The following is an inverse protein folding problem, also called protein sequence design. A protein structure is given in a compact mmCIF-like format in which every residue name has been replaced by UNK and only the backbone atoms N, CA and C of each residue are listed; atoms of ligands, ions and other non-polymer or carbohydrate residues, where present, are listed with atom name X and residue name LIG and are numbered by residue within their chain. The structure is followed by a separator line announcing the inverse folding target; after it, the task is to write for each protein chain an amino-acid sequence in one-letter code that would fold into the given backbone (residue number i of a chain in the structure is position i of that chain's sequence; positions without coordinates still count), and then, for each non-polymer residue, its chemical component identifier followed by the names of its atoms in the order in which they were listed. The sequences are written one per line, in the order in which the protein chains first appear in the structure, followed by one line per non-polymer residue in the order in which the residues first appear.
data_IF_150304215669
#
_entry.id   IF_150304215669
#
_cell.length_a   1.000
_cell.length_b   1.000
_cell.length_c   1.000
_cell.angle_alpha   90.00
_cell.angle_beta   90.00
_cell.angle_gamma   90.00
#
_symmetry.space_group_name_H-M   'P 1'
#
loop_
_entity.id
_entity.type
_entity.pdbx_description
1 polymer ?
#
# COMPACT_ATOMS: atom_id res chain seq x y z
N UNK A 1 20.91 -16.91 -2.63
CA UNK A 1 19.44 -16.54 -2.87
C UNK A 1 18.76 -15.54 -1.62
N UNK A 2 18.38 -15.73 -0.63
CA UNK A 2 17.71 -15.00 0.36
C UNK A 2 17.96 -13.64 0.68
N UNK A 3 19.75 -14.01 0.93
CA UNK A 3 19.93 -12.45 1.02
C UNK A 3 20.17 -11.23 0.15
N UNK A 4 19.83 -11.75 -1.28
CA UNK A 4 19.94 -10.48 -2.52
C UNK A 4 18.36 -10.61 -2.30
N UNK A 5 17.82 -11.05 -2.11
CA UNK A 5 16.22 -10.95 -1.52
C UNK A 5 15.88 -9.50 -0.41
N UNK A 6 16.47 -9.66 0.61
CA UNK A 6 16.62 -9.08 1.45
C UNK A 6 16.99 -7.46 1.11
N UNK A 7 18.19 -8.02 0.74
CA UNK A 7 18.84 -6.46 -0.03
C UNK A 7 17.74 -5.70 -0.60
N UNK A 8 17.32 -6.27 -1.85
CA UNK A 8 16.17 -5.47 -2.27
C UNK A 8 15.18 -5.17 -1.96
N UNK A 9 14.47 -5.92 -0.96
CA UNK A 9 13.37 -5.58 -0.31
C UNK A 9 13.86 -4.02 0.78
N UNK A 10 15.06 -4.40 1.20
CA UNK A 10 15.38 -3.38 1.82
C UNK A 10 15.59 -1.84 1.10
N UNK A 11 16.02 -1.64 -0.60
CA UNK A 11 16.17 -0.85 -1.23
C UNK A 11 14.90 -0.47 -2.21
N UNK A 12 13.80 -0.49 -1.41
CA UNK A 12 12.62 -0.76 -2.62
C UNK A 12 12.99 0.95 -3.20
N UNK A 13 13.24 1.62 -2.55
CA UNK A 13 13.60 3.17 -2.61
C UNK A 13 14.06 3.71 -4.35
N UNK A 14 15.14 2.70 -4.48
CA UNK A 14 15.97 2.25 -5.71
C UNK A 14 15.74 1.22 -6.68
N UNK A 15 14.70 -0.12 -6.20
CA UNK A 15 14.17 -1.42 -7.05
C UNK A 15 13.16 -1.36 -7.49
N UNK A 16 11.69 -0.24 -6.92
CA UNK A 16 10.84 0.27 -7.97
C UNK A 16 10.90 1.07 -8.81
N UNK A 17 12.00 2.33 -8.94
CA UNK A 17 12.46 3.00 -10.09
C UNK A 17 12.86 2.29 -10.90
N UNK A 18 13.74 1.24 -10.47
CA UNK A 18 14.68 0.65 -11.65
C UNK A 18 13.67 -0.23 -12.44
N UNK A 19 12.49 -0.52 -11.63
CA UNK A 19 12.28 -1.94 -12.71
C UNK A 19 10.93 -1.57 -12.82
N UNK A 20 10.70 0.62 -12.69
CA UNK A 20 9.51 0.52 -13.70
C UNK A 20 10.54 1.41 -14.91
N UNK A 21 11.78 1.78 -14.69
CA UNK A 21 12.70 1.78 -16.21
C UNK A 21 12.88 0.89 -17.00
N UNK A 22 12.96 -0.30 -16.50
CA UNK A 22 13.28 -1.84 -17.36
C UNK A 22 12.00 -2.07 -17.57
N UNK A 23 10.53 -1.80 -16.86
CA UNK A 23 9.31 -2.54 -17.40
C UNK A 23 9.09 -1.16 -18.67
N UNK A 24 9.30 -0.07 -18.70
CA UNK A 24 9.18 1.11 -19.56
C UNK A 24 10.10 0.66 -20.98
N UNK A 25 11.19 0.43 -20.62
CA UNK A 25 12.29 -0.14 -21.90
C UNK A 25 11.81 -1.15 -22.40
N UNK A 26 11.51 -2.55 -21.61
CA UNK A 26 11.02 -3.47 -22.22
C UNK A 26 9.87 -3.64 -23.40
N UNK A 27 8.55 -2.71 -22.69
CA UNK A 27 7.50 -2.10 -23.40
C UNK A 27 7.41 -1.67 -24.55
N UNK A 28 8.48 -0.48 -24.50
CA UNK A 28 8.58 0.40 -25.84
C UNK A 28 9.02 -0.49 -26.99
N UNK A 29 10.29 -1.38 -26.56
CA UNK A 29 11.10 -2.02 -27.64
C UNK A 29 9.76 -3.51 -27.79
N UNK A 30 9.18 -4.00 -26.69
CA UNK A 30 8.47 -4.96 -27.37
C UNK A 30 7.08 -5.01 -26.80
N UNK A 31 6.09 -4.15 -27.78
CA UNK A 31 4.50 -3.80 -27.29
C UNK A 31 3.64 -5.51 -27.10
N UNK A 32 4.10 -6.00 -28.20
CA UNK A 32 3.64 -7.63 -28.07
C UNK A 32 3.94 -8.32 -27.03
N UNK A 33 5.09 -8.70 -26.62
CA UNK A 33 6.44 -9.09 -25.72
C UNK A 33 5.38 -8.62 -23.88
N UNK A 34 5.20 -7.61 -23.78
CA UNK A 34 4.06 -6.68 -22.93
C UNK A 34 3.37 -7.12 -22.58
N UNK A 35 2.62 -7.22 -24.10
CA UNK A 35 0.89 -7.61 -23.76
C UNK A 35 0.70 -9.33 -23.11
N UNK A 36 1.55 -10.05 -23.60
CA UNK A 36 1.61 -11.42 -23.05
C UNK A 36 2.40 -11.34 -21.82
N UNK A 37 2.73 -10.60 -21.16
CA UNK A 37 2.90 -10.76 -19.45
C UNK A 37 1.45 -10.11 -18.54
N UNK A 38 0.47 -9.99 -19.42
CA UNK A 38 -0.96 -10.04 -18.43
C UNK A 38 -0.86 -11.21 -18.15
N UNK A 39 -0.72 -12.52 -18.29
CA UNK A 39 -0.41 -13.72 -18.08
C UNK A 39 -0.41 -14.02 -15.98
N UNK A 40 0.91 -13.01 -16.32
CA UNK A 40 1.98 -13.25 -15.20
C UNK A 40 1.11 -12.89 -14.02
N UNK A 41 0.11 -11.56 -13.98
CA UNK A 41 -0.22 -11.12 -13.39
C UNK A 41 -1.11 -11.39 -12.02
N UNK A 42 -1.45 -12.64 -12.33
CA UNK A 42 -2.55 -13.34 -11.28
C UNK A 42 -1.02 -14.02 -10.65
N UNK A 43 0.09 -14.79 -11.19
CA UNK A 43 1.15 -15.45 -10.42
C UNK A 43 1.35 -14.23 -9.06
N UNK A 44 2.18 -12.92 -10.07
CA UNK A 44 2.45 -12.23 -9.09
C UNK A 44 2.05 -11.30 -8.05
N UNK A 45 0.45 -11.12 -8.64
CA UNK A 45 -0.59 -11.11 -7.44
C UNK A 45 -0.80 -12.04 -5.68
N UNK A 46 -0.88 -13.17 -6.46
CA UNK A 46 -0.39 -14.12 -5.49
C UNK A 46 0.97 -13.77 -4.43
N UNK A 47 2.14 -13.83 -5.24
CA UNK A 47 3.31 -13.82 -4.35
C UNK A 47 3.26 -12.10 -3.83
N UNK A 48 2.84 -11.46 -4.33
CA UNK A 48 2.60 -10.12 -3.50
C UNK A 48 2.05 -10.28 -2.59
N UNK A 49 0.78 -10.65 -2.74
CA UNK A 49 -0.14 -10.62 -1.16
C UNK A 49 -0.31 -11.74 0.01
N UNK A 50 0.09 -12.78 -0.55
CA UNK A 50 0.18 -14.23 0.25
C UNK A 50 1.33 -13.81 1.59
N UNK A 51 2.16 -13.86 1.03
CA UNK A 51 3.71 -13.72 1.67
C UNK A 51 3.45 -12.56 2.79
N UNK A 52 2.83 -11.67 2.71
CA UNK A 52 2.74 -10.55 3.32
C UNK A 52 1.36 -10.93 4.25
N UNK A 53 0.80 -11.57 3.91
CA UNK A 53 -0.69 -12.16 4.93
C UNK A 53 0.19 -13.42 6.36
N UNK A 54 1.48 -13.81 5.80
CA UNK A 54 1.50 -15.04 6.64
C UNK A 54 2.65 -14.40 8.19
N UNK A 55 2.90 -12.98 7.59
CA UNK A 55 3.71 -12.20 8.60
C UNK A 55 2.32 -11.44 9.53
N UNK A 56 1.17 -11.24 9.25
CA UNK A 56 0.44 -10.39 10.11
C UNK A 56 -0.42 -10.77 11.36
N UNK A 57 -0.10 -10.03 12.27
CA UNK A 57 -0.08 -10.38 13.91
C UNK A 57 -1.57 -10.38 13.93
N UNK A 58 -2.59 -11.14 13.60
CA UNK A 58 -3.76 -10.95 13.88
C UNK A 58 -4.76 -11.07 15.50
N UNK A 59 -3.74 -12.28 15.94
CA UNK A 59 -3.77 -11.82 17.45
C UNK A 59 -3.96 -10.34 18.26
N UNK A 60 -2.88 -9.97 17.81
CA UNK A 60 -2.55 -8.26 18.52
C UNK A 60 -4.33 -6.81 18.04
N UNK A 61 -4.86 -7.73 17.50
CA UNK A 61 -6.08 -7.08 17.61
C UNK A 61 -6.84 -6.76 18.85
N UNK A 62 -6.78 -8.00 19.41
CA UNK A 62 -7.62 -8.04 20.87
C UNK A 62 -7.06 -7.91 21.97
N UNK A 63 -5.50 -7.45 22.25
CA UNK A 63 -4.91 -6.60 22.88
C UNK A 63 -5.51 -5.14 23.29
N UNK A 64 -5.35 -4.55 24.63
CA UNK A 64 -6.18 -4.05 25.04
C UNK A 64 -5.47 -2.21 24.82
N UNK A 65 -5.23 -1.47 24.87
CA UNK A 65 -4.88 -0.44 24.73
C UNK A 65 -4.67 0.40 23.52
N UNK A 66 -3.83 1.32 23.44
CA UNK A 66 -4.33 2.67 22.24
C UNK A 66 -5.13 2.86 21.53
N UNK A 67 -6.09 2.53 22.45
CA UNK A 67 -8.06 3.03 21.53
C UNK A 67 -8.28 4.29 21.05
N UNK A 68 -7.36 5.34 21.62
CA UNK A 68 -7.47 6.42 20.93
C UNK A 68 -6.57 6.87 19.62
N UNK A 69 -5.74 6.25 19.70
CA UNK A 69 -4.34 6.67 18.80
C UNK A 69 -4.98 5.56 17.89
N UNK A 70 -5.56 4.42 17.78
CA UNK A 70 -6.43 3.27 16.64
C UNK A 70 -8.21 4.24 16.35
N UNK A 71 -8.80 4.88 17.02
CA UNK A 71 -10.36 5.62 16.26
C UNK A 71 -9.27 7.02 15.56
N UNK A 72 -8.62 7.72 15.80
CA UNK A 72 -8.13 8.65 15.69
C UNK A 72 -7.70 8.38 13.88
N UNK A 73 -6.62 7.25 14.03
CA UNK A 73 -6.34 6.76 12.66
C UNK A 73 -7.29 6.09 12.04
N UNK A 74 -8.41 5.42 12.40
CA UNK A 74 -9.62 4.93 11.23
C UNK A 74 -10.50 6.15 10.68
N UNK A 75 -10.55 7.23 12.31
CA UNK A 75 -11.41 8.17 11.66
C UNK A 75 -10.69 9.44 10.54
N UNK A 76 -9.49 9.30 10.07
CA UNK A 76 -8.11 9.85 9.13
C UNK A 76 -8.51 9.06 7.86
N UNK A 77 -8.53 7.75 8.19
CA UNK A 77 -8.30 7.36 7.04
C UNK A 77 -9.66 6.58 6.28
N UNK A 78 -10.57 6.28 6.76
CA UNK A 78 -12.26 6.30 6.43
C UNK A 78 -12.57 7.84 6.01
N UNK A 79 -12.81 8.56 7.43
CA UNK A 79 -13.69 9.89 7.40
C UNK A 79 -12.93 11.40 6.67
N UNK A 80 -11.89 11.09 6.22
CA UNK A 80 -10.91 12.29 5.52
C UNK A 80 -10.32 11.85 4.13
N UNK A 81 -9.68 11.11 4.30
CA UNK A 81 -8.52 10.66 2.86
C UNK A 81 -9.30 10.21 1.85
N UNK A 82 -10.12 9.62 2.02
CA UNK A 82 -10.70 9.26 0.56
C UNK A 82 -11.55 10.06 0.24
N UNK A 83 -12.26 10.87 0.83
CA UNK A 83 -12.65 12.34 0.28
C UNK A 83 -11.93 12.96 -0.19
N UNK A 84 -10.82 13.23 0.08
CA UNK A 84 -9.29 14.21 -0.11
C UNK A 84 -8.98 13.26 -1.53
N UNK A 85 -8.82 12.09 -2.21
CA UNK A 85 -8.26 11.69 -3.14
C UNK A 85 -9.46 11.64 -3.98
N UNK A 86 -10.64 11.96 -3.63
CA UNK A 86 -12.09 11.78 -4.42
C UNK A 86 -12.14 13.02 -5.13
N UNK A 87 -11.68 14.36 -4.49
CA UNK A 87 -11.85 15.42 -4.86
C UNK A 87 -10.30 16.29 -5.44
N UNK A 88 -9.68 15.12 -5.35
CA UNK A 88 -8.14 15.67 -6.42
C UNK A 88 -8.35 14.52 -7.55
N UNK A 89 -9.14 13.67 -7.50
CA UNK A 89 -9.21 12.48 -8.72
C UNK A 89 -10.08 13.64 -9.42
N UNK A 90 -11.21 14.04 -8.71
CA UNK A 90 -12.19 14.88 -9.91
C UNK A 90 -11.82 16.42 -9.96
N UNK A 91 -10.33 16.97 -9.67
CA UNK A 91 -9.63 18.29 -9.95
C UNK A 91 -8.93 17.85 -10.99
N UNK A 92 -7.67 16.69 -11.00
CA UNK A 92 -6.78 16.50 -11.80
C UNK A 92 -7.00 15.71 -12.28
N UNK A 93 -8.06 14.88 -12.78
CA UNK A 93 -8.40 13.59 -13.82
C UNK A 93 -9.59 13.79 -14.08
N UNK A 94 -10.23 14.67 -14.57
CA UNK A 94 -11.53 15.15 -15.23
C UNK A 94 -12.34 14.21 -15.88
N UNK A 95 -11.46 14.00 -17.19
CA UNK A 95 -11.52 12.94 -18.11
C UNK A 95 -11.00 11.69 -18.21
N UNK A 96 -10.58 11.24 -17.07
CA UNK A 96 -9.77 10.39 -16.90
C UNK A 96 -9.82 9.49 -15.60
N UNK A 97 -11.55 8.71 -15.74
CA UNK A 97 -12.06 8.28 -14.61
C UNK A 97 -11.04 6.78 -13.51
N UNK A 98 -10.25 6.27 -14.89
CA UNK A 98 -9.36 5.17 -14.25
C UNK A 98 -8.12 5.76 -13.56
N UNK A 99 -7.41 7.05 -13.90
CA UNK A 99 -6.38 7.34 -13.05
C UNK A 99 -7.38 8.29 -11.79
N UNK A 100 -8.29 8.65 -11.60
CA UNK A 100 -9.19 8.87 -10.34
C UNK A 100 -9.43 8.17 -9.40
N UNK A 101 -9.98 6.62 -10.15
CA UNK A 101 -10.11 5.27 -9.53
C UNK A 101 -8.94 4.90 -8.59
N UNK A 102 -7.95 4.91 -9.85
CA UNK A 102 -6.36 4.42 -8.69
C UNK A 102 -5.96 5.88 -7.55
N UNK A 103 -6.16 6.54 -7.92
CA UNK A 103 -5.87 7.56 -6.91
C UNK A 103 -6.91 7.41 -5.54
N UNK A 104 -8.53 7.31 -5.41
CA UNK A 104 -8.77 6.78 -4.69
C UNK A 104 -8.42 5.38 -4.20
N UNK A 105 -8.25 4.71 -5.11
CA UNK A 105 -7.45 3.23 -4.15
C UNK A 105 -6.57 2.80 -3.32
N UNK A 106 -5.80 4.06 -3.90
CA UNK A 106 -4.08 4.36 -3.15
C UNK A 106 -4.66 4.69 -1.53
N UNK A 107 -5.87 5.63 -1.69
CA UNK A 107 -6.48 6.28 -0.36
C UNK A 107 -7.11 5.23 0.19
N UNK A 108 -7.58 4.17 -0.43
CA UNK A 108 -9.16 3.55 0.35
C UNK A 108 -8.18 2.62 1.21
N UNK A 109 -7.00 1.94 1.43
CA UNK A 109 -6.78 0.61 1.51
C UNK A 109 -5.47 1.11 2.44
N UNK A 110 -5.62 1.70 3.96
CA UNK A 110 -4.54 2.18 4.98
C UNK A 110 -4.09 0.78 5.28
N UNK A 111 -2.78 1.26 5.93
CA UNK A 111 -1.81 0.77 6.45
C UNK A 111 -0.90 -0.41 5.73
N UNK A 112 -0.23 -0.88 5.88
CA UNK A 112 0.91 -1.92 5.69
C UNK A 112 1.78 -2.28 6.13
N UNK A 113 2.58 -3.79 5.75
CA UNK A 113 3.48 -4.27 6.64
C UNK A 113 5.15 -2.86 6.95
N UNK A 114 5.09 -1.89 5.88
CA UNK A 114 5.54 -0.62 6.22
C UNK A 114 5.73 -0.04 7.11
N UNK A 115 4.09 0.44 7.67
CA UNK A 115 3.80 1.15 9.02
C UNK A 115 4.19 0.49 9.91
N UNK A 116 4.60 -0.48 10.29
CA UNK A 116 5.32 -1.00 11.52
C UNK A 116 6.45 -0.60 11.42
N UNK A 117 7.56 -1.11 9.75
CA UNK A 117 8.98 -1.08 9.67
C UNK A 117 9.17 0.53 10.38
N UNK A 118 8.24 1.60 9.26
CA UNK A 118 8.66 2.90 9.87
C UNK A 118 8.85 3.50 11.00
N UNK A 119 7.11 3.22 11.53
CA UNK A 119 7.36 3.43 12.73
C UNK A 119 8.13 2.85 13.82
N UNK A 120 8.94 2.42 13.71
CA UNK A 120 9.93 1.53 14.24
C UNK A 120 11.20 2.19 13.89
N UNK A 121 11.57 2.81 12.76
CA UNK A 121 12.62 3.61 12.22
C UNK A 121 13.01 4.63 13.15
N UNK A 122 11.22 6.00 13.19
CA UNK A 122 10.74 6.80 13.88
C UNK A 122 11.19 6.60 15.49
N UNK A 123 11.02 5.24 16.36
CA UNK A 123 11.27 5.05 17.48
C UNK A 123 9.72 5.45 18.05
N UNK A 124 8.64 5.04 17.59
CA UNK A 124 7.12 5.14 17.84
C UNK A 124 6.48 3.59 18.38
N UNK A 125 5.10 3.99 18.46
CA UNK A 125 4.34 2.68 19.52
C UNK A 125 4.22 1.65 18.14
N UNK A 126 5.21 0.61 18.02
CA UNK A 126 5.01 -0.53 17.07
C UNK A 126 3.66 -1.47 17.79
N UNK A 127 3.35 -1.68 18.70
CA UNK A 127 2.16 -2.29 19.29
C UNK A 127 1.14 -1.67 18.61
N UNK A 128 0.91 -0.42 18.80
CA UNK A 128 -1.00 0.69 18.13
C UNK A 128 0.00 0.53 16.78
N UNK A 129 1.17 0.45 15.68
CA UNK A 129 1.00 0.00 14.74
C UNK A 129 0.70 -0.66 14.25
N UNK A 130 1.13 -2.03 14.58
CA UNK A 130 0.44 -3.74 14.43
C UNK A 130 -1.23 -3.80 14.46
N UNK A 131 -1.81 -3.02 15.30
CA UNK A 131 -3.06 -2.76 15.57
C UNK A 131 -3.68 -2.39 14.33
N UNK A 132 -2.88 -1.14 14.54
CA UNK A 132 -3.58 -0.27 13.27
C UNK A 132 -3.52 -0.54 11.98
N UNK A 133 -2.24 -1.69 11.81
CA UNK A 133 -2.19 -2.44 10.06
C UNK A 133 -3.28 -3.34 9.73
N UNK A 134 -3.70 -4.00 10.91
CA UNK A 134 -4.65 -5.14 11.20
C UNK A 134 -6.26 -4.84 10.69
N UNK A 135 -6.51 -3.63 11.73
CA UNK A 135 -7.66 -3.17 11.31
C UNK A 135 -7.90 -2.59 10.44
N UNK A 136 -6.90 -1.93 10.24
CA UNK A 136 -6.74 -0.91 8.58
C UNK A 136 -7.25 -1.79 7.25
N UNK A 137 -6.76 -3.24 7.33
CA UNK A 137 -6.42 -4.22 6.36
C UNK A 137 -7.75 -4.55 6.19
N UNK A 138 -8.51 -5.27 7.45
CA UNK A 138 -10.27 -5.12 7.47
C UNK A 138 -10.80 -4.17 7.16
N UNK A 139 -11.11 -3.75 7.58
CA UNK A 139 -12.10 -2.57 7.48
C UNK A 139 -12.18 -1.41 5.84
N UNK A 140 -10.17 -1.59 5.69
CA UNK A 140 -10.30 -0.94 4.32
C UNK A 140 -10.81 -1.76 3.47
N UNK A 141 -10.74 -3.06 3.10
CA UNK A 141 -11.32 -4.18 2.55
C UNK A 141 -12.64 -4.24 2.20
N UNK A 142 -13.41 -4.12 3.08
CA UNK A 142 -14.68 -4.42 3.83
C UNK A 142 -15.07 -3.11 3.01
N UNK A 143 -14.58 -1.83 3.48
CA UNK A 143 -14.94 -0.60 2.85
C UNK A 143 -15.04 0.02 1.85
N UNK A 144 -13.76 -0.56 0.99
CA UNK A 144 -13.72 -0.13 -0.71
C UNK A 144 -14.72 -0.78 -1.91
N UNK A 145 -15.12 -1.43 -1.66
CA UNK A 145 -16.48 -2.11 -3.25
C UNK A 145 -17.36 -0.41 -2.57
N UNK A 146 -17.99 -0.31 -1.24
CA UNK A 146 -19.04 1.07 -0.79
C UNK A 146 -18.55 2.05 -1.52
N UNK A 147 -17.03 2.32 -1.01
CA UNK A 147 -16.22 3.66 -1.41
C UNK A 147 -16.64 4.31 -2.55
N UNK A 148 -15.98 3.32 -3.56
CA UNK A 148 -15.37 3.20 -5.32
C UNK A 148 -17.00 3.16 -5.44
N UNK A 149 -18.16 2.35 -5.24
CA UNK A 149 -19.39 2.83 -5.46
C UNK A 149 -20.24 4.06 -5.43
N UNK A 150 -19.86 4.55 -4.25
CA UNK A 150 -20.69 5.10 -3.83
C UNK A 150 -19.94 6.67 -4.16
N UNK A 151 -18.56 6.50 -4.49
CA UNK A 151 -17.81 8.31 -5.20
C UNK A 151 -17.85 7.72 -6.93
N UNK A 152 -17.35 6.54 -7.11
CA UNK A 152 -16.96 6.40 -8.60
C UNK A 152 -18.32 6.07 -9.46
N UNK A 153 -18.98 5.50 -9.03
CA UNK A 153 -19.95 4.62 -10.00
C UNK A 153 -20.82 5.23 -10.19
N UNK A 154 -20.83 6.64 -10.55
CA UNK A 154 -21.11 7.14 -11.97
C UNK A 154 -20.27 7.46 -12.83
N UNK A 155 -18.98 6.92 -12.74
CA UNK A 155 -18.16 7.04 -13.76
C UNK A 155 -17.44 6.14 -14.13
N UNK A 156 -17.22 5.31 -13.36
CA UNK A 156 -16.73 3.75 -13.84
C UNK A 156 -17.72 2.61 -13.03
N UNK A 157 -17.44 1.59 -14.27
CA UNK A 157 -18.92 0.15 -13.66
C UNK A 157 -18.13 -0.44 -13.03
N UNK A 158 -19.12 -0.15 -11.67
CA UNK A 158 -18.37 -1.04 -10.64
C UNK A 158 -19.97 -1.96 -10.13
N UNK A 159 -19.20 -3.00 -10.13
CA UNK A 159 -20.23 -3.80 -9.51
C UNK A 159 -19.90 -4.62 -8.01
N UNK A 160 -20.63 -4.05 -7.57
CA UNK A 160 -20.10 -4.02 -5.36
C UNK A 160 -19.93 -5.99 -5.17
N UNK A 161 -21.07 -6.30 -5.73
CA UNK A 161 -20.64 -8.10 -5.64
C UNK A 161 -19.41 -8.55 -5.90
N UNK A 162 -19.22 -8.14 -7.31
CA UNK A 162 -18.25 -8.61 -8.14
C UNK A 162 -16.67 -8.03 -7.31
N UNK A 163 -16.53 -6.84 -6.66
CA UNK A 163 -15.50 -6.11 -6.22
C UNK A 163 -15.37 -6.89 -4.63
N UNK A 164 -16.53 -6.98 -4.26
CA UNK A 164 -16.51 -8.19 -3.09
C UNK A 164 -15.47 -9.48 -2.58
N UNK A 165 -16.54 -10.20 -3.82
CA UNK A 165 -16.21 -11.42 -4.40
C UNK A 165 -14.20 -11.42 -4.73
N UNK A 166 -14.12 -10.52 -5.24
CA UNK A 166 -12.54 -10.33 -5.92
C UNK A 166 -11.83 -10.03 -4.33
N UNK A 167 -12.33 -9.05 -3.40
CA UNK A 167 -11.52 -8.91 -2.51
C UNK A 167 -11.36 -10.12 -1.36
N UNK A 168 -12.27 -10.79 -1.26
CA UNK A 168 -12.40 -11.94 -0.57
C UNK A 168 -11.27 -13.13 -1.21
N UNK A 169 -11.15 -13.14 -2.26
CA UNK A 169 -10.48 -13.56 -2.88
C UNK A 169 -8.66 -13.25 -2.89
N UNK A 170 -8.48 -12.02 -3.03
CA UNK A 170 -7.19 -11.76 -2.71
C UNK A 170 -6.56 -11.25 -1.80
N UNK A 171 -7.57 -10.37 -1.01
CA UNK A 171 -7.10 -10.46 0.77
C UNK A 171 -7.78 -11.21 1.74
N UNK A 172 -8.76 -11.40 1.94
CA UNK A 172 -9.40 -12.99 3.26
C UNK A 172 -9.10 -14.42 2.52
N UNK A 173 -8.64 -14.61 1.94
CA UNK A 173 -8.26 -16.40 1.30
C UNK A 173 -6.61 -16.52 1.82
N UNK A 174 -6.11 -14.99 1.17
CA UNK A 174 -4.80 -15.48 1.65
C UNK A 174 -4.49 -14.96 2.73
N UNK A 175 -5.35 -14.00 3.51
CA UNK A 175 -4.78 -13.74 5.05
C UNK A 175 -5.36 -15.16 5.49
N UNK A 176 -6.33 -15.79 5.39
CA UNK A 176 -6.55 -17.01 6.32
C UNK A 176 -5.75 -18.21 5.91
N UNK A 177 -5.02 -18.49 4.53
CA UNK A 177 -4.21 -19.14 4.28
C UNK A 177 -2.71 -19.15 4.87
N UNK A 178 -2.81 -17.20 5.38
CA UNK A 178 -1.24 -17.19 5.89
C UNK A 178 -1.47 -16.92 6.86
N UNK A 179 -2.41 -17.05 7.78
CA UNK A 179 -2.87 -17.28 9.35
C UNK A 179 -2.33 -18.81 9.85
N UNK A 180 -2.43 -19.68 8.39
CA UNK A 180 -2.58 -21.20 8.79
C UNK A 180 -1.16 -21.59 9.12
N UNK A 181 -0.56 -21.00 7.88
CA UNK A 181 0.82 -20.88 7.50
C UNK A 181 1.95 -20.68 8.79
N UNK A 182 1.15 -19.87 9.08
CA UNK A 182 2.32 -18.77 10.39
C UNK A 182 1.58 -19.78 11.72
N UNK A 183 0.50 -20.31 11.65
CA UNK A 183 0.34 -21.26 12.94
C UNK A 183 1.06 -22.42 12.40
N UNK A 184 1.02 -23.23 11.75
CA UNK A 184 1.84 -24.28 11.32
C UNK A 184 3.64 -24.30 11.43
N UNK A 185 3.94 -23.05 10.88
CA UNK A 185 5.36 -22.90 11.41
C UNK A 185 5.75 -22.55 12.44
N UNK A 186 4.79 -21.96 13.39
CA UNK A 186 4.98 -21.65 15.12
C UNK A 186 4.88 -23.19 16.10
N UNK A 187 4.22 -23.74 15.48
CA UNK A 187 4.01 -25.10 15.93
C UNK A 187 5.54 -26.23 15.60
N UNK A 188 5.61 -25.74 14.39
CA UNK A 188 7.24 -26.78 14.29
C UNK A 188 7.94 -26.55 14.88
N UNK A 189 8.68 -25.12 14.40
CA UNK A 189 9.68 -24.05 14.72
C UNK A 189 9.62 -23.41 16.05
N UNK A 190 9.02 -23.00 16.68
CA UNK A 190 8.70 -22.30 17.85
C UNK A 190 8.26 -20.64 17.29
N UNK A 191 7.59 -19.85 18.60
CA UNK A 191 7.44 -18.31 18.15
C UNK A 191 9.03 -17.61 17.53
N UNK A 192 10.17 -18.16 18.50
CA UNK A 192 11.67 -17.52 17.95
C UNK A 192 11.91 -18.10 16.91
N UNK A 193 11.91 -19.43 16.63
CA UNK A 193 12.87 -20.30 15.12
C UNK A 193 11.72 -19.48 14.66
N UNK A 194 10.20 -19.00 14.19
CA UNK A 194 9.53 -18.71 13.32
C UNK A 194 10.31 -17.14 12.83
N UNK A 195 10.13 -16.36 14.22
CA UNK A 195 9.94 -14.58 13.67
C UNK A 195 11.95 -14.76 13.57
N UNK A 196 12.66 -15.35 13.78
CA UNK A 196 13.96 -15.29 13.31
C UNK A 196 14.09 -15.95 12.17
N UNK A 197 13.65 -17.20 11.61
CA UNK A 197 14.15 -18.05 10.44
C UNK A 197 13.50 -17.61 9.35
N UNK A 198 12.40 -17.58 8.93
CA UNK A 198 10.80 -17.71 8.92
C UNK A 198 10.11 -16.17 8.42
N UNK A 199 10.31 -15.27 9.27
CA UNK A 199 8.96 -14.66 9.04
C UNK A 199 10.18 -13.24 8.06
N UNK A 200 11.19 -12.78 8.10
CA UNK A 200 11.97 -11.74 7.29
C UNK A 200 12.12 -12.17 5.88
N UNK A 201 11.69 -13.81 5.86
CA UNK A 201 11.57 -14.26 4.03
C UNK A 201 10.27 -14.09 3.53
N UNK A 202 9.05 -13.84 4.19
CA UNK A 202 8.21 -13.58 3.33
C UNK A 202 7.87 -12.13 2.99
N UNK A 203 8.05 -10.96 3.79
CA UNK A 203 8.38 -9.60 2.66
C UNK A 203 9.02 -9.60 1.69
N UNK A 204 10.68 -10.21 1.50
CA UNK A 204 11.59 -10.18 0.19
C UNK A 204 10.38 -11.13 -0.73
N UNK A 205 9.68 -12.49 -0.52
CA UNK A 205 8.89 -12.48 -1.48
C UNK A 205 8.04 -11.87 -1.98
N UNK A 206 7.37 -11.10 -1.29
CA UNK A 206 5.73 -9.69 -1.11
C UNK A 206 6.69 -8.72 -2.44
N UNK A 207 8.14 -8.84 -1.88
CA UNK A 207 8.78 -8.00 -2.52
C UNK A 207 9.07 -7.48 -4.12
N UNK A 208 8.70 -9.44 -4.40
CA UNK A 208 9.55 -9.89 -5.71
C UNK A 208 8.27 -9.50 -6.40
N UNK A 209 6.77 -9.77 -5.92
CA UNK A 209 5.39 -9.75 -6.46
C UNK A 209 5.19 -8.55 -7.16
N UNK A 210 5.55 -8.04 -5.88
CA UNK A 210 5.21 -6.13 -6.33
C UNK A 210 6.29 -5.53 -7.26
N UNK A 211 7.43 -5.82 -7.53
CA UNK A 211 8.16 -5.55 -8.43
C UNK A 211 7.71 -6.47 -9.87
N UNK A 212 7.78 -7.00 -9.87
CA UNK A 212 6.47 -7.73 -11.01
C UNK A 212 5.81 -7.22 -11.70
N UNK A 213 4.92 -6.79 -10.35
CA UNK A 213 3.56 -6.36 -10.90
C UNK A 213 3.86 -4.57 -11.27
N UNK A 214 5.04 -4.14 -10.60
CA UNK A 214 5.38 -2.31 -10.97
C UNK A 214 5.67 -2.92 -12.70
N UNK A 215 6.85 -3.77 -12.91
CA UNK A 215 7.18 -4.15 -14.17
C UNK A 215 6.38 -3.96 -15.27
N UNK A 216 5.24 -5.27 -15.26
CA UNK A 216 4.45 -5.36 -15.88
C UNK A 216 3.62 -4.43 -16.13
N UNK A 217 2.52 -3.17 -15.12
CA UNK A 217 1.88 -2.02 -15.38
C UNK A 217 2.64 -0.90 -16.35
N UNK A 218 3.81 -0.74 -16.29
CA UNK A 218 4.80 0.58 -16.74
C UNK A 218 5.00 -0.28 -18.06
N UNK A 219 5.36 -1.52 -18.27
CA UNK A 219 5.76 -2.42 -19.95
C UNK A 219 4.09 -2.25 -20.51
N UNK A 220 3.12 -2.22 -19.97
CA UNK A 220 1.97 -2.54 -20.67
C UNK A 220 1.43 -0.53 -20.94
N UNK A 221 1.66 0.42 -20.48
CA UNK A 221 1.41 1.48 -20.44
C UNK A 221 2.97 2.17 -20.98
N UNK A 222 3.93 1.67 -21.32
CA UNK A 222 5.01 1.79 -22.05
C UNK A 222 4.82 2.85 -23.52
N UNK A 223 3.88 2.45 -24.23
CA UNK A 223 3.85 3.61 -25.59
C UNK A 223 2.94 4.47 -25.29
N UNK A 224 2.07 4.25 -24.37
CA UNK A 224 1.06 6.04 -24.00
C UNK A 224 2.03 7.14 -23.40
N UNK A 225 3.23 6.29 -22.40
CA UNK A 225 3.63 7.13 -21.59
C UNK A 225 4.93 8.20 -22.54
N UNK A 226 5.11 7.46 -23.54
CA UNK A 226 6.20 7.94 -24.67
C UNK A 226 5.49 8.90 -25.30
N UNK A 227 4.14 8.68 -25.85
CA UNK A 227 3.88 9.48 -26.46
C UNK A 227 3.07 10.65 -26.07
N UNK A 228 2.39 10.34 -24.70
CA UNK A 228 2.44 11.47 -23.45
C UNK A 228 3.49 11.58 -22.28
N UNK A 229 4.26 11.97 -22.38
CA UNK A 229 5.30 12.28 -21.37
C UNK A 229 5.01 13.18 -20.33
N UNK A 230 3.86 14.04 -20.58
CA UNK A 230 3.32 15.08 -19.34
C UNK A 230 2.35 14.18 -18.58
N UNK A 231 1.82 13.06 -19.00
CA UNK A 231 0.62 12.51 -18.08
C UNK A 231 1.12 11.92 -16.68
N UNK A 232 2.65 11.56 -16.88
CA UNK A 232 3.73 11.38 -15.39
C UNK A 232 3.52 12.53 -14.28
N UNK A 233 3.39 14.04 -14.53
CA UNK A 233 3.64 14.71 -14.03
C UNK A 233 1.99 15.09 -14.07
N UNK A 234 0.92 14.88 -14.44
CA UNK A 234 -0.19 14.99 -14.18
C UNK A 234 -0.60 14.40 -12.77
N UNK A 235 -0.20 12.74 -13.38
CA UNK A 235 -0.22 11.83 -11.88
C UNK A 235 0.31 12.58 -10.63
N UNK A 236 1.87 12.80 -10.74
CA UNK A 236 2.79 13.40 -9.92
C UNK A 236 2.32 14.23 -8.82
N UNK A 237 1.33 15.14 -9.47
CA UNK A 237 1.05 16.23 -8.90
C UNK A 237 0.18 15.94 -7.74
N UNK A 238 -1.11 15.44 -7.99
CA UNK A 238 -1.81 15.20 -6.85
C UNK A 238 -1.86 14.04 -5.79
N UNK A 239 -0.63 13.21 -6.57
CA UNK A 239 -0.30 11.91 -5.78
C UNK A 239 0.77 13.18 -4.43
N UNK A 240 1.47 13.89 -5.03
CA UNK A 240 2.74 14.63 -3.99
C UNK A 240 1.23 15.45 -3.03
N UNK A 241 0.35 16.06 -3.60
CA UNK A 241 -0.92 16.81 -3.11
C UNK A 241 -1.24 15.92 -1.74
N UNK A 242 -1.74 14.67 -2.26
CA UNK A 242 -2.46 13.82 -1.33
C UNK A 242 -1.70 13.45 -0.44
N UNK A 243 -0.63 13.30 -0.55
CA UNK A 243 0.85 12.49 0.65
C UNK A 243 0.85 13.86 1.88
N UNK A 244 1.27 15.25 0.88
CA UNK A 244 1.63 16.28 1.63
C UNK A 244 0.66 16.84 2.57
N UNK A 245 -0.78 16.73 2.29
CA UNK A 245 -2.09 16.83 3.12
C UNK A 245 -2.37 15.79 4.26
N UNK A 246 -2.56 14.34 3.96
CA UNK A 246 -1.71 13.33 4.89
C UNK A 246 -0.90 13.64 5.74
N UNK A 247 0.15 13.66 5.47
CA UNK A 247 1.34 13.89 6.93
C UNK A 247 1.24 15.63 7.47
N UNK A 248 0.26 16.30 6.85
CA UNK A 248 0.04 17.61 7.69
C UNK A 248 -0.51 17.28 8.41
N UNK A 249 -2.14 16.56 8.64
CA UNK A 249 -3.22 16.32 8.96
C UNK A 249 -3.17 15.53 10.14
N UNK A 250 -2.23 14.14 9.82
CA UNK A 250 -2.13 13.18 10.65
C UNK A 250 -0.89 13.86 11.80
N UNK A 251 0.30 15.10 11.28
CA UNK A 251 1.10 15.09 11.99
C UNK A 251 0.31 16.18 13.16
N UNK A 252 -0.75 17.33 12.57
CA UNK A 252 -1.20 18.04 13.59
C UNK A 252 -2.31 17.18 14.62
N UNK A 253 -3.23 16.09 14.08
CA UNK A 253 -3.75 15.09 15.15
C UNK A 253 -3.02 14.76 15.83
N UNK A 254 -1.88 14.30 15.60
CA UNK A 254 -1.39 13.49 16.41
C UNK A 254 -0.10 14.32 17.57
N UNK A 255 -0.18 15.49 17.18
CA UNK A 255 1.08 16.32 17.82
C UNK A 255 0.25 16.70 19.26
N UNK A 256 -1.54 17.24 18.66
CA UNK A 256 -2.57 17.63 19.51
C UNK A 256 -3.11 17.08 20.33
N UNK A 257 -3.69 15.53 19.90
CA UNK A 257 -3.74 14.85 20.87
C UNK A 257 -3.38 12.95 21.29
N UNK A 258 -2.07 12.93 21.15
CA UNK A 258 -1.17 11.77 21.20
C UNK A 258 0.14 11.98 21.70
N UNK A 259 0.67 11.05 22.87
CA UNK A 259 2.05 11.21 23.44
C UNK A 259 2.65 10.47 22.21
N UNK A 260 4.11 10.85 21.80
CA UNK A 260 4.75 10.66 21.03
C UNK A 260 5.04 9.36 20.19
N UNK A 261 4.81 8.34 20.85
CA UNK A 261 5.05 6.80 20.19
C UNK A 261 4.03 6.71 19.13
N UNK A 262 2.38 7.18 20.12
CA UNK A 262 1.49 6.81 19.45
C UNK A 262 1.18 7.95 18.29
N UNK A 263 1.43 9.12 17.96
CA UNK A 263 1.13 9.99 17.02
C UNK A 263 2.33 9.89 16.15
N UNK A 264 3.71 9.28 16.59
CA UNK A 264 4.44 8.16 15.48
C UNK A 264 3.78 7.27 14.81
N UNK A 265 3.07 6.45 15.21
CA UNK A 265 2.38 5.62 14.98
C UNK A 265 0.75 5.50 14.21
N UNK A 266 -0.12 6.83 14.26
CA UNK A 266 -0.42 7.21 13.70
C UNK A 266 -0.09 8.03 12.53
N UNK A 267 0.86 8.75 12.44
CA UNK A 267 1.30 9.32 11.02
C UNK A 267 1.31 8.47 9.97
N UNK A 268 2.26 7.11 10.81
CA UNK A 268 3.02 5.84 9.81
C UNK A 268 1.57 5.25 9.69
N UNK A 269 0.07 5.24 10.19
CA UNK A 269 -1.05 4.44 10.03
C UNK A 269 -1.96 5.39 9.17
N UNK A 270 -1.42 6.35 9.19
CA UNK A 270 -2.54 6.72 7.66
C UNK A 270 -1.93 7.07 6.86
N UNK A 271 -0.53 7.30 6.41
CA UNK A 271 -0.22 7.69 5.13
C UNK A 271 0.62 6.46 4.62
N UNK A 272 1.11 5.23 5.44
CA UNK A 272 1.12 4.10 4.74
C UNK A 272 0.05 3.17 4.29
N UNK A 273 0.20 3.53 2.86
CA UNK A 273 -0.84 2.57 1.98
C UNK A 273 -0.57 1.17 1.84
N UNK A 274 -1.84 0.37 1.60
CA UNK A 274 -1.74 -1.01 0.96
C UNK A 274 -1.40 -1.10 -0.17
N UNK A 275 -0.47 -0.65 -1.15
CA UNK A 275 -0.46 -0.13 -2.34
C UNK A 275 -0.38 -1.52 -3.11
N UNK A 276 -0.07 -2.71 -2.84
CA UNK A 276 -0.25 -4.21 -3.30
C UNK A 276 -1.51 -4.36 -3.22
N UNK A 277 -2.42 -3.73 -2.52
CA UNK A 277 -3.57 -4.45 -2.64
C UNK A 277 -4.39 -3.94 -3.45
N UNK A 278 -4.48 -2.32 -3.43
CA UNK A 278 -5.15 -1.69 -4.51
C UNK A 278 -4.37 -1.48 -6.01
N UNK A 279 -3.28 -2.33 -5.91
CA UNK A 279 -2.64 -2.23 -7.22
C UNK A 279 -3.25 -3.92 -7.66
N UNK A 280 -3.48 -4.64 -6.68
CA UNK A 280 -4.12 -5.91 -7.37
C UNK A 280 -5.79 -5.74 -7.50
N UNK A 281 -6.19 -5.26 -6.85
CA UNK A 281 -7.54 -4.35 -6.78
C UNK A 281 -8.26 -4.20 -8.27
N UNK A 282 -6.91 -3.18 -8.75
CA UNK A 282 -7.25 -2.06 -9.80
C UNK A 282 -6.97 -3.29 -11.24
N UNK A 283 -6.02 -3.67 -11.09
CA UNK A 283 -5.68 -4.94 -12.02
C UNK A 283 -6.99 -5.91 -12.13
N UNK A 284 -7.03 -6.68 -11.07
CA UNK A 284 -8.35 -7.78 -11.29
C UNK A 284 -9.56 -7.97 -11.13
N UNK A 285 -9.68 -6.86 -10.68
CA UNK A 285 -11.27 -6.06 -10.27
C UNK A 285 -12.03 -5.28 -11.85
N UNK A 286 -10.64 -4.31 -12.08
CA UNK A 286 -11.25 -3.15 -13.31
C UNK A 286 -10.89 -3.36 -14.44
N UNK A 287 -9.58 -4.69 -14.67
CA UNK A 287 -9.33 -5.45 -15.56
C UNK A 287 -8.59 -4.57 -16.42
N UNK A 288 -8.76 -4.40 -18.07
CA UNK A 288 -8.11 -4.19 -19.41
C UNK A 288 -7.84 -2.80 -19.22
N UNK A 289 -9.31 -1.99 -19.01
CA UNK A 289 -8.95 -0.70 -19.04
C UNK A 289 -8.29 -0.11 -17.76
N UNK A 290 -7.86 -0.56 -16.96
CA UNK A 290 -7.28 0.10 -16.01
C UNK A 290 -5.83 0.16 -15.54
N UNK A 291 -5.54 -0.01 -16.99
CA UNK A 291 -3.89 0.18 -16.70
C UNK A 291 -3.25 1.78 -16.41
N UNK A 292 -4.46 2.96 -16.44
CA UNK A 292 -3.93 4.11 -15.55
C UNK A 292 -4.24 4.08 -14.09
N UNK A 293 -5.35 3.51 -13.56
CA UNK A 293 -5.45 3.60 -11.96
C UNK A 293 -4.51 2.35 -11.63
N UNK A 294 -3.62 1.48 -12.09
CA UNK A 294 -2.19 0.75 -11.97
C UNK A 294 -1.06 1.40 -12.12
N UNK A 295 -1.02 2.89 -12.62
CA UNK A 295 0.40 3.25 -13.34
C UNK A 295 -0.05 4.37 -11.88
N UNK A 296 -0.79 5.15 -11.66
CA UNK A 296 -0.95 5.61 -10.08
C UNK A 296 -0.56 5.44 -9.37
N UNK A 297 -0.92 3.84 -8.77
CA UNK A 297 -0.30 3.05 -7.58
C UNK A 297 0.62 2.85 -7.73
N UNK A 298 1.37 2.14 -8.91
CA UNK A 298 2.91 2.07 -9.03
C UNK A 298 3.68 3.58 -8.75
N UNK A 299 3.55 4.79 -9.19
CA UNK A 299 4.02 6.13 -8.95
C UNK A 299 3.69 6.33 -7.38
N UNK A 300 2.82 5.84 -6.65
CA UNK A 300 2.17 5.89 -5.21
C UNK A 300 3.51 5.39 -4.87
N UNK A 301 4.07 4.19 -4.85
CA UNK A 301 4.90 3.63 -4.16
C UNK A 301 5.91 4.50 -4.09
N UNK A 302 6.70 5.04 -5.43
CA UNK A 302 7.72 5.99 -4.98
C UNK A 302 7.87 7.02 -3.77
N UNK A 303 6.63 7.54 -4.02
CA UNK A 303 6.20 8.71 -3.13
C UNK A 303 5.80 8.49 -1.18
N UNK A 304 5.46 7.45 -1.47
CA UNK A 304 5.32 6.68 -0.18
C UNK A 304 6.52 6.52 0.62
N UNK A 305 7.60 5.70 -0.19
CA UNK A 305 8.77 5.32 0.05
C UNK A 305 9.46 6.38 0.80
N UNK A 306 9.38 7.06 -0.43
CA UNK A 306 10.75 8.75 -0.10
C UNK A 306 9.82 9.25 0.60
N UNK A 307 8.98 9.83 0.71
CA UNK A 307 8.21 10.68 1.96
C UNK A 307 8.25 9.64 3.29
N UNK A 308 8.37 8.80 3.55
CA UNK A 308 8.18 8.49 4.59
C UNK A 308 10.16 8.09 5.34
N UNK A 309 10.99 7.78 4.45
CA UNK A 309 12.34 8.59 4.11
C UNK A 309 12.75 9.56 5.12
N UNK A 310 12.20 10.92 4.32
CA UNK A 310 12.07 12.11 4.72
C UNK A 310 11.74 12.44 6.34
N UNK A 311 10.21 11.61 6.23
CA UNK A 311 9.46 11.75 7.78
C UNK A 311 10.21 11.29 8.76
N UNK A 312 10.80 10.17 8.71
CA UNK A 312 11.66 9.67 10.05
C UNK A 312 12.45 10.43 10.58
N UNK A 313 13.20 11.23 9.83
CA UNK A 313 14.22 12.50 10.00
C UNK A 313 13.73 13.80 10.68
N UNK A 314 12.62 13.51 10.14
CA UNK A 314 11.44 14.89 10.82
C UNK A 314 10.46 14.72 11.93
N UNK A 315 10.52 13.48 12.44
CA UNK A 315 10.11 13.41 13.81
C UNK A 315 10.43 13.81 15.24
N UNK A 316 11.76 13.61 15.34
CA UNK A 316 11.87 14.42 16.55
C UNK A 316 11.78 15.71 16.87
N UNK A 317 11.87 16.67 15.47
CA UNK A 317 11.08 17.90 15.07
C UNK A 317 9.71 18.40 15.40
N UNK A 318 9.19 17.61 15.28
CA UNK A 318 7.94 17.34 15.68
C UNK A 318 7.08 16.85 16.89
N UNK A 319 7.66 15.95 17.32
CA UNK A 319 7.29 15.03 18.50
C UNK A 319 8.05 15.19 19.59
N UNK A 320 8.96 15.98 19.16
CA UNK A 320 10.46 15.51 20.38
C UNK A 320 11.37 14.73 20.65
N UNK A 321 12.38 14.40 21.28
CA UNK A 321 13.35 13.10 21.08
C UNK A 321 12.18 12.37 21.99
N UNK A 322 12.80 11.37 21.74
CA UNK A 322 12.58 9.93 22.96
C UNK A 322 13.23 9.85 24.41
N UNK A 323 11.76 10.25 25.02
CA UNK A 323 12.83 10.08 26.70
C UNK A 323 13.67 8.58 26.73
N UNK A 324 14.76 9.04 27.54
CA UNK A 324 15.76 8.28 27.83
C UNK A 324 17.03 8.05 26.63
N UNK A 325 16.87 8.78 25.92
CA UNK A 325 18.03 9.13 25.27
C UNK A 325 19.10 9.87 25.44
#
# INVERSE_FOLDING_TARGET
MWKLLATISKNLITAIPVMMIAGFLYGYLNPAGAAWLKVLIIPFTFLMVYPMMVTLKLKKVIEGGDGKAQLLTQLINFGIVPFIAYGLGRLFFPEQPFAALGLLLAALLPTSGMTISWTGFAKGNLEAAVKMTVVGLILGSLATPFYVQWLMGAHVPVEVGATFRQIVIIVFLPMLAGYLTQTVLIKRYGPKGFQEQWAPRFPALSTLGVLGIVFIAIALKSQDIACRPDMLVSILVPLLVLYGINYLLSTLVGKLFLPRGDAIALVYGTVMRNLSIALALAINVFGKTCSDAALVIALAYIIQVQSAVWYVKLTDRFFGKPAGV
#
